data_IF_364160492347
#
_entry.id   IF_364160492347
#
_cell.length_a   1.000
_cell.length_b   1.000
_cell.length_c   1.000
_cell.angle_alpha   90.00
_cell.angle_beta   90.00
_cell.angle_gamma   90.00
#
_symmetry.space_group_name_H-M   'P 1'
#
loop_
_entity.id
_entity.type
_entity.pdbx_description
1 polymer ?
#
# COMPACT_ATOMS: atom_id res chain seq x y z
N UNK A 1 -43.21 -48.22 -3.54
CA UNK A 1 -43.09 -47.42 -4.09
C UNK A 1 -43.18 -46.81 -5.82
N UNK A 2 -44.08 -47.74 -6.67
CA UNK A 2 -44.88 -47.65 -7.24
C UNK A 2 -45.84 -46.51 -7.44
N UNK A 3 -46.66 -46.15 -6.53
CA UNK A 3 -47.37 -45.45 -6.11
C UNK A 3 -47.37 -43.78 -6.33
N UNK A 4 -46.10 -43.75 -5.59
CA UNK A 4 -45.71 -42.17 -5.48
C UNK A 4 -44.76 -41.75 -7.01
N UNK A 5 -43.96 -43.11 -7.20
CA UNK A 5 -43.56 -42.32 -8.25
C UNK A 5 -44.73 -41.84 -9.58
N UNK A 6 -45.19 -42.93 -9.31
CA UNK A 6 -46.79 -42.88 -10.60
C UNK A 6 -47.45 -41.33 -10.23
N UNK A 7 -46.77 -40.50 -8.72
CA UNK A 7 -47.64 -39.06 -8.89
C UNK A 7 -46.66 -37.97 -9.42
N UNK A 8 -45.66 -38.16 -9.51
CA UNK A 8 -44.84 -37.13 -9.62
C UNK A 8 -44.63 -37.26 -11.84
N UNK A 9 -45.25 -37.93 -12.20
CA UNK A 9 -45.43 -37.64 -13.73
C UNK A 9 -46.43 -36.26 -14.12
N UNK A 10 -45.80 -35.37 -14.67
CA UNK A 10 -46.16 -34.26 -14.66
C UNK A 10 -47.00 -34.29 -16.47
N UNK A 11 -46.70 -35.47 -17.00
CA UNK A 11 -47.13 -35.03 -18.15
C UNK A 11 -47.67 -36.06 -18.78
N UNK A 12 -48.99 -36.64 -17.65
CA UNK A 12 -49.71 -37.56 -18.25
C UNK A 12 -50.81 -37.70 -19.30
N UNK A 13 -50.86 -38.16 -20.27
CA UNK A 13 -51.27 -38.47 -21.37
C UNK A 13 -52.65 -38.31 -21.07
N UNK A 14 -53.55 -37.75 -22.19
CA UNK A 14 -54.96 -37.93 -22.26
C UNK A 14 -55.37 -39.66 -23.18
N UNK A 15 -55.84 -40.53 -23.01
CA UNK A 15 -56.51 -41.22 -23.79
C UNK A 15 -57.31 -41.59 -23.38
N UNK A 16 -58.50 -41.76 -24.38
CA UNK A 16 -60.12 -41.84 -24.26
C UNK A 16 -60.46 -41.49 -22.97
N UNK A 17 -60.61 -40.26 -22.51
CA UNK A 17 -61.33 -39.47 -21.18
C UNK A 17 -60.78 -40.32 -19.98
N UNK A 18 -59.62 -41.13 -20.14
CA UNK A 18 -58.68 -41.67 -18.39
C UNK A 18 -57.38 -41.24 -18.68
N UNK A 19 -56.77 -40.20 -17.43
CA UNK A 19 -56.00 -39.87 -17.41
C UNK A 19 -54.76 -40.79 -16.81
N UNK A 20 -54.50 -41.70 -17.59
CA UNK A 20 -53.39 -42.68 -16.81
C UNK A 20 -51.52 -41.75 -16.65
N UNK A 21 -51.53 -42.28 -15.80
CA UNK A 21 -49.80 -42.20 -15.28
C UNK A 21 -49.20 -42.57 -15.31
N UNK A 22 -47.94 -42.92 -15.67
CA UNK A 22 -47.21 -44.27 -15.82
C UNK A 22 -46.10 -44.09 -14.72
N UNK A 23 -45.42 -45.61 -14.55
CA UNK A 23 -44.21 -45.26 -13.56
C UNK A 23 -43.14 -44.52 -14.84
N UNK A 24 -42.68 -44.59 -15.84
CA UNK A 24 -42.20 -44.21 -16.72
C UNK A 24 -42.02 -42.87 -16.93
N UNK A 25 -43.02 -42.56 -16.80
CA UNK A 25 -43.19 -41.08 -16.88
C UNK A 25 -42.94 -40.05 -16.08
N UNK A 26 -43.32 -40.93 -14.37
CA UNK A 26 -42.44 -40.23 -13.37
C UNK A 26 -40.95 -40.80 -13.03
N UNK A 27 -40.10 -41.44 -13.95
CA UNK A 27 -38.92 -41.72 -14.11
C UNK A 27 -38.00 -40.71 -14.80
N UNK A 28 -38.94 -40.52 -16.45
CA UNK A 28 -38.60 -39.25 -16.55
C UNK A 28 -38.52 -38.17 -16.33
N UNK A 29 -39.47 -37.79 -16.17
CA UNK A 29 -39.63 -36.53 -15.15
C UNK A 29 -38.79 -36.02 -13.68
N UNK A 30 -38.28 -37.22 -12.82
CA UNK A 30 -37.22 -36.93 -11.86
C UNK A 30 -35.91 -36.76 -12.20
N UNK A 31 -35.38 -37.53 -13.61
CA UNK A 31 -34.72 -37.45 -14.30
C UNK A 31 -34.27 -35.88 -14.94
N UNK A 32 -35.20 -35.40 -15.62
CA UNK A 32 -35.46 -33.88 -16.24
C UNK A 32 -35.14 -32.74 -15.21
N UNK A 33 -36.07 -32.76 -14.38
CA UNK A 33 -35.89 -32.12 -12.77
C UNK A 33 -35.21 -32.56 -12.35
N UNK A 34 -34.02 -33.35 -11.84
CA UNK A 34 -32.81 -33.11 -11.08
C UNK A 34 -31.88 -32.63 -12.22
N UNK A 35 -31.40 -32.70 -13.62
CA UNK A 35 -30.74 -32.14 -14.40
C UNK A 35 -31.44 -30.65 -14.36
N UNK A 36 -32.27 -30.02 -14.64
CA UNK A 36 -32.85 -28.98 -14.53
C UNK A 36 -32.12 -27.94 -13.43
N UNK A 37 -32.25 -28.67 -12.05
CA UNK A 37 -32.09 -28.35 -10.92
C UNK A 37 -30.47 -27.99 -10.59
N UNK A 38 -29.89 -29.32 -11.44
CA UNK A 38 -28.02 -29.04 -11.38
C UNK A 38 -27.60 -28.01 -12.45
N UNK A 39 -28.05 -27.63 -13.50
CA UNK A 39 -28.10 -26.44 -14.50
C UNK A 39 -28.75 -25.43 -13.56
N UNK A 40 -29.55 -25.53 -12.81
CA UNK A 40 -29.97 -24.45 -12.26
C UNK A 40 -29.04 -23.64 -10.80
N UNK A 41 -28.70 -24.78 -10.42
CA UNK A 41 -27.62 -24.61 -9.31
C UNK A 41 -25.93 -24.10 -9.48
N UNK A 42 -25.43 -24.55 -10.72
CA UNK A 42 -24.66 -24.09 -11.77
C UNK A 42 -24.28 -22.95 -12.38
N UNK A 43 -25.72 -22.45 -12.45
CA UNK A 43 -25.97 -20.89 -12.76
C UNK A 43 -26.21 -19.75 -11.70
N UNK A 44 -26.33 -20.45 -10.61
CA UNK A 44 -26.86 -19.59 -9.14
C UNK A 44 -25.66 -19.26 -8.94
N UNK A 45 -24.69 -20.65 -8.93
CA UNK A 45 -23.09 -20.36 -8.12
C UNK A 45 -22.72 -19.14 -9.45
N UNK A 46 -21.92 -19.48 -10.35
CA UNK A 46 -21.85 -18.22 -11.21
C UNK A 46 -22.02 -16.73 -11.41
N UNK A 47 -23.19 -16.59 -11.16
CA UNK A 47 -23.70 -15.61 -10.69
C UNK A 47 -23.41 -14.91 -9.42
N UNK A 48 -23.44 -15.75 -8.40
CA UNK A 48 -22.90 -15.39 -7.17
C UNK A 48 -21.18 -15.16 -7.21
N UNK A 49 -20.62 -15.47 -8.01
CA UNK A 49 -19.25 -15.40 -8.30
C UNK A 49 -19.16 -13.79 -8.94
N UNK A 50 -18.57 -13.18 -8.18
CA UNK A 50 -18.14 -11.83 -8.40
C UNK A 50 -17.00 -11.74 -9.17
N UNK A 51 -17.05 -11.88 -10.58
CA UNK A 51 -15.72 -11.71 -11.72
C UNK A 51 -15.07 -10.33 -11.78
N UNK A 52 -13.74 -10.20 -11.45
CA UNK A 52 -13.18 -8.96 -11.38
C UNK A 52 -12.26 -9.13 -12.92
N UNK A 53 -12.98 -7.62 -13.56
CA UNK A 53 -11.62 -7.40 -14.61
C UNK A 53 -10.72 -6.47 -14.26
N UNK A 54 -9.91 -6.85 -14.67
CA UNK A 54 -8.39 -6.33 -14.50
C UNK A 54 -7.88 -5.65 -15.95
N UNK A 55 -8.29 -4.20 -15.89
CA UNK A 55 -7.70 -3.38 -17.28
C UNK A 55 -6.70 -2.76 -16.92
N UNK A 56 -5.70 -2.34 -17.97
CA UNK A 56 -4.31 -1.86 -17.91
C UNK A 56 -4.65 -0.13 -18.83
N UNK A 57 -4.56 1.10 -18.21
CA UNK A 57 -5.11 2.28 -18.67
C UNK A 57 -4.01 3.21 -18.30
N UNK A 58 -3.82 4.13 -19.53
CA UNK A 58 -2.70 5.03 -19.01
C UNK A 58 -3.00 6.30 -17.61
N UNK A 59 -2.46 6.16 -16.88
CA UNK A 59 -2.01 6.85 -16.23
C UNK A 59 -2.94 8.46 -16.41
N UNK A 60 -4.10 9.12 -15.83
CA UNK A 60 -4.18 10.45 -15.47
C UNK A 60 -3.15 11.37 -15.72
N UNK A 61 -3.07 12.32 -15.93
CA UNK A 61 -2.30 13.26 -15.81
C UNK A 61 -2.41 14.19 -14.55
N UNK A 62 -1.12 14.38 -13.79
CA UNK A 62 -1.79 15.50 -12.77
C UNK A 62 -1.44 16.63 -13.19
N UNK A 63 -2.32 18.09 -13.42
CA UNK A 63 -2.31 19.13 -13.52
C UNK A 63 -0.80 19.35 -13.20
N UNK A 64 0.21 19.78 -13.82
CA UNK A 64 1.43 20.68 -13.46
C UNK A 64 1.24 21.85 -12.56
N UNK A 65 1.57 21.42 -11.07
CA UNK A 65 2.17 23.25 -10.39
C UNK A 65 2.57 23.78 -11.07
N UNK A 66 3.04 23.88 -11.90
CA UNK A 66 3.69 25.19 -12.51
C UNK A 66 2.45 25.84 -13.86
N UNK A 67 1.92 25.27 -13.58
CA UNK A 67 0.44 26.15 -14.61
C UNK A 67 -0.79 26.31 -14.01
N UNK A 68 -0.37 26.50 -12.58
CA UNK A 68 -1.50 27.03 -11.57
C UNK A 68 -2.24 28.59 -12.05
N UNK A 69 -2.31 28.86 -13.11
CA UNK A 69 -2.52 30.50 -12.82
C UNK A 69 -4.29 30.32 -14.37
N UNK A 70 -5.11 30.37 -13.31
CA UNK A 70 -6.22 31.42 -14.34
C UNK A 70 -7.04 30.38 -15.72
N UNK A 71 -7.11 28.89 -15.58
CA UNK A 71 -8.87 28.49 -16.04
C UNK A 71 -9.74 29.28 -15.70
N UNK A 72 -9.75 30.49 -16.17
CA UNK A 72 -11.27 31.45 -16.30
C UNK A 72 -11.77 31.62 -17.57
N UNK A 73 -13.00 31.22 -18.10
CA UNK A 73 -13.70 31.21 -18.97
C UNK A 73 -13.44 32.22 -19.96
N UNK A 74 -13.38 32.23 -21.35
CA UNK A 74 -13.05 33.20 -22.39
C UNK A 74 -14.26 34.11 -22.50
N UNK A 75 -14.98 35.29 -21.37
CA UNK A 75 -15.69 36.10 -21.70
C UNK A 75 -14.69 37.72 -21.65
N UNK A 76 -14.65 37.92 -22.35
CA UNK A 76 -13.76 38.97 -22.54
C UNK A 76 -14.37 40.71 -21.98
N UNK A 77 -13.66 41.54 -21.37
CA UNK A 77 -13.41 42.78 -21.65
C UNK A 77 -12.05 43.39 -20.94
N UNK A 78 -11.82 44.17 -21.87
CA UNK A 78 -10.59 45.31 -21.39
C UNK A 78 -10.41 45.65 -20.27
N UNK A 79 -9.59 46.02 -19.51
CA UNK A 79 -9.01 47.46 -18.41
C UNK A 79 -7.65 46.88 -17.96
N UNK A 80 -6.81 47.64 -18.06
CA UNK A 80 -5.34 47.97 -18.02
C UNK A 80 -4.76 48.13 -16.71
N UNK A 81 -4.45 47.45 -15.71
CA UNK A 81 -3.42 48.04 -14.31
C UNK A 81 -2.24 46.76 -13.91
N UNK A 82 -1.83 47.66 -14.19
CA UNK A 82 -0.10 47.22 -13.60
C UNK A 82 -0.24 46.81 -11.90
N UNK A 83 0.26 45.83 -11.66
CA UNK A 83 0.30 45.21 -10.07
C UNK A 83 1.31 43.89 -10.29
N UNK A 84 2.49 44.46 -9.61
CA UNK A 84 3.59 43.05 -9.64
C UNK A 84 2.99 42.08 -8.35
N UNK A 85 3.34 40.58 -9.01
CA UNK A 85 2.31 40.12 -7.77
C UNK A 85 3.40 38.45 -6.88
N UNK A 86 3.43 38.93 -5.65
CA UNK A 86 4.30 38.11 -4.45
C UNK A 86 3.96 36.75 -4.88
N UNK A 87 4.90 35.98 -4.92
CA UNK A 87 5.25 35.06 -4.46
C UNK A 87 4.70 33.74 -3.45
N UNK A 88 4.11 34.20 -2.33
CA UNK A 88 3.79 33.88 -1.68
C UNK A 88 2.18 33.31 -1.04
N UNK A 89 1.03 32.66 -2.04
CA UNK A 89 -0.18 32.69 -2.23
C UNK A 89 -0.59 31.45 -2.39
N UNK A 90 0.36 30.79 -2.23
CA UNK A 90 -0.21 29.21 -2.38
C UNK A 90 0.01 28.10 -1.33
N UNK A 91 0.17 28.66 -0.01
CA UNK A 91 0.28 27.53 0.85
C UNK A 91 -0.43 28.31 2.08
N UNK A 92 -1.25 29.19 2.21
CA UNK A 92 -2.20 29.67 3.34
C UNK A 92 -3.56 29.45 3.15
N UNK A 93 -4.18 28.15 2.49
CA UNK A 93 -5.26 28.13 2.73
C UNK A 93 -6.10 27.42 4.48
N UNK A 94 -5.77 28.31 5.34
CA UNK A 94 -6.10 28.39 6.54
C UNK A 94 -7.78 28.83 6.46
N UNK A 95 -8.68 27.93 6.63
CA UNK A 95 -10.06 28.56 6.44
C UNK A 95 -11.07 27.47 6.59
N UNK A 96 -11.70 27.33 8.11
CA UNK A 96 -12.77 26.30 8.59
C UNK A 96 -13.96 26.85 7.81
N UNK A 97 -14.32 25.83 6.97
CA UNK A 97 -15.94 25.25 6.67
C UNK A 97 -16.23 23.75 5.85
N UNK A 98 -16.43 22.99 6.37
CA UNK A 98 -16.65 21.65 5.66
C UNK A 98 -17.13 21.42 4.52
N UNK A 99 -16.32 21.32 4.03
CA UNK A 99 -16.04 20.39 2.32
C UNK A 99 -14.97 20.03 2.14
N UNK A 100 -14.66 18.36 2.30
CA UNK A 100 -13.31 17.82 1.74
C UNK A 100 -12.71 17.98 0.62
N UNK A 101 -12.17 18.99 0.40
CA UNK A 101 -10.96 19.02 -1.11
C UNK A 101 -10.44 18.01 -0.57
N UNK A 102 -10.65 17.09 -1.16
CA UNK A 102 -9.72 15.83 -2.06
C UNK A 102 -8.68 16.90 -2.38
N UNK A 103 -7.45 17.20 -2.10
CA UNK A 103 -6.45 17.72 -2.85
C UNK A 103 -6.04 17.06 -3.96
N UNK A 104 -6.71 16.15 -5.11
CA UNK A 104 -6.77 14.97 -5.41
C UNK A 104 -5.58 14.71 -6.80
N UNK A 105 -4.18 15.61 -6.30
CA UNK A 105 -2.95 15.95 -6.72
C UNK A 105 -1.85 15.64 -6.04
N UNK A 106 -2.15 15.32 -4.71
CA UNK A 106 -1.30 15.13 -3.65
C UNK A 106 -1.16 14.05 -2.89
N UNK A 107 -0.22 13.27 -2.94
CA UNK A 107 0.00 11.93 -2.36
C UNK A 107 -0.07 11.78 -0.97
N UNK A 108 -0.35 11.21 0.09
CA UNK A 108 -0.09 10.89 1.48
C UNK A 108 1.19 10.27 1.64
N UNK A 109 2.32 10.05 1.52
CA UNK A 109 3.60 9.34 1.75
C UNK A 109 3.90 9.38 3.78
N UNK A 110 3.31 8.47 4.62
CA UNK A 110 3.75 7.76 5.28
C UNK A 110 4.98 7.68 5.23
N UNK A 111 6.35 7.56 6.86
CA UNK A 111 7.36 7.01 6.62
C UNK A 111 7.27 6.57 8.04
N UNK A 112 7.90 5.27 8.25
CA UNK A 112 7.93 4.89 9.80
C UNK A 112 9.31 4.31 9.90
N UNK A 113 10.74 4.73 10.02
CA UNK A 113 11.29 4.51 10.42
C UNK A 113 12.82 4.41 11.98
N UNK A 114 13.07 3.65 11.55
CA UNK A 114 13.91 3.32 13.42
C UNK A 114 15.29 2.83 12.77
N UNK A 115 16.00 4.18 13.55
CA UNK A 115 17.81 4.01 13.69
C UNK A 115 18.21 3.26 14.93
N UNK A 116 18.68 2.44 15.23
CA UNK A 116 19.19 2.33 16.81
C UNK A 116 20.46 2.54 17.14
N UNK A 117 21.59 3.48 16.34
CA UNK A 117 22.93 3.51 16.92
C UNK A 117 23.03 5.03 16.22
N UNK A 118 21.84 5.81 15.73
CA UNK A 118 21.77 7.21 15.52
C UNK A 118 20.92 8.07 16.60
N UNK A 119 21.49 9.07 17.52
CA UNK A 119 20.62 9.74 17.95
C UNK A 119 19.72 11.02 17.07
N UNK A 120 18.82 11.32 17.12
CA UNK A 120 17.90 12.02 16.95
C UNK A 120 18.25 13.72 16.83
N UNK A 121 19.59 14.16 17.23
CA UNK A 121 20.44 15.27 16.91
C UNK A 121 21.44 15.34 15.95
N UNK A 122 21.57 13.77 15.57
CA UNK A 122 22.63 13.60 14.77
C UNK A 122 22.18 13.40 13.21
N UNK A 123 20.76 13.08 12.94
CA UNK A 123 20.42 12.55 12.06
C UNK A 123 19.38 14.17 11.14
N UNK A 124 19.57 14.07 10.07
CA UNK A 124 18.92 15.21 9.19
C UNK A 124 17.93 14.36 8.34
N UNK A 125 17.20 14.66 8.19
CA UNK A 125 15.89 14.28 6.60
C UNK A 125 15.44 15.79 6.02
N UNK A 126 15.54 14.91 4.50
CA UNK A 126 14.98 15.99 3.36
C UNK A 126 14.10 15.44 2.55
N UNK A 127 13.26 15.84 1.88
CA UNK A 127 12.72 15.85 0.49
C UNK A 127 12.92 16.77 -0.50
N UNK A 128 13.34 16.02 -1.81
CA UNK A 128 13.65 16.75 -2.76
C UNK A 128 14.93 17.68 -2.83
N UNK A 129 15.96 17.94 -1.75
CA UNK A 129 17.43 18.38 -1.90
C UNK A 129 16.73 19.69 -0.98
N UNK A 130 15.09 19.46 -0.29
CA UNK A 130 14.91 20.57 0.92
C UNK A 130 15.29 19.64 2.72
N UNK A 131 16.17 19.87 3.04
CA UNK A 131 16.85 19.65 3.96
C UNK A 131 15.89 19.82 5.62
N UNK A 132 16.02 19.39 6.03
CA UNK A 132 15.34 19.67 7.99
C UNK A 132 16.44 20.88 8.22
N UNK A 133 17.30 20.65 8.36
CA UNK A 133 19.04 21.17 8.90
C UNK A 133 18.45 22.33 8.38
N UNK A 134 18.29 22.80 6.65
CA UNK A 134 18.67 24.28 6.27
C UNK A 134 16.78 24.97 6.65
N UNK A 135 16.00 24.15 7.77
CA UNK A 135 14.61 25.04 7.74
C UNK A 135 13.66 24.73 6.25
N UNK A 136 14.27 24.46 4.73
CA UNK A 136 13.63 24.06 3.81
C UNK A 136 12.56 23.46 4.28
N UNK A 137 13.14 22.46 4.55
CA UNK A 137 11.84 20.98 4.57
C UNK A 137 10.78 21.64 5.22
N UNK A 138 10.12 22.60 6.37
CA UNK A 138 9.54 22.99 7.22
C UNK A 138 8.30 24.10 6.13
N UNK A 139 8.82 24.68 5.47
CA UNK A 139 8.58 25.96 4.42
C UNK A 139 7.75 24.76 3.44
N UNK A 140 8.12 23.61 2.92
CA UNK A 140 7.28 22.74 1.66
C UNK A 140 6.52 22.10 2.49
N UNK A 141 6.71 21.70 3.93
CA UNK A 141 6.29 20.39 4.42
C UNK A 141 5.81 21.13 5.58
N UNK A 142 4.39 21.85 5.82
CA UNK A 142 4.02 22.16 7.14
C UNK A 142 3.00 20.97 7.98
N UNK A 143 3.04 21.77 9.13
CA UNK A 143 2.23 20.59 10.30
C UNK A 143 0.38 20.75 9.76
N UNK A 144 0.15 19.33 9.74
CA UNK A 144 -0.03 18.23 10.03
C UNK A 144 0.94 17.39 9.27
N UNK A 145 1.57 17.94 8.44
CA UNK A 145 2.02 17.03 7.19
C UNK A 145 3.51 17.22 7.49
N UNK A 146 4.14 16.69 8.40
CA UNK A 146 5.18 17.21 9.14
C UNK A 146 6.00 15.44 9.47
N UNK A 147 7.28 15.23 9.11
CA UNK A 147 8.35 14.09 9.83
C UNK A 147 8.19 14.85 11.59
N UNK A 148 8.19 13.83 11.85
CA UNK A 148 8.41 13.89 13.50
C UNK A 148 10.29 12.56 14.08
N UNK A 149 10.95 13.68 14.99
CA UNK A 149 12.43 12.62 14.93
C UNK A 149 11.63 12.62 16.57
N UNK A 150 11.73 11.31 17.29
CA UNK A 150 11.18 11.15 18.60
C UNK A 150 12.46 9.82 19.33
N UNK A 151 12.35 9.22 20.46
CA UNK A 151 13.15 8.13 20.56
C UNK A 151 12.43 7.19 20.12
N UNK A 152 13.49 5.95 20.40
CA UNK A 152 12.40 4.63 19.88
C UNK A 152 11.29 4.35 21.05
N UNK A 153 10.59 3.68 20.92
CA UNK A 153 9.98 2.46 21.57
C UNK A 153 10.48 1.68 21.78
N UNK A 154 10.22 0.75 23.04
CA UNK A 154 11.61 -0.82 23.47
C UNK A 154 10.66 -1.45 22.39
N UNK A 155 9.85 -1.88 21.74
CA UNK A 155 9.02 -2.66 20.50
C UNK A 155 10.41 -2.25 19.15
N UNK A 156 10.44 -0.90 18.90
CA UNK A 156 10.55 0.02 17.69
C UNK A 156 12.25 -0.93 17.74
N UNK A 157 12.74 -0.70 18.92
CA UNK A 157 14.43 -0.57 19.18
C UNK A 157 14.88 -1.67 18.96
N UNK A 158 14.04 -3.02 19.16
CA UNK A 158 14.41 -4.01 19.61
C UNK A 158 14.45 -5.06 18.00
N UNK A 159 13.97 -4.22 17.56
CA UNK A 159 13.26 -5.08 16.16
C UNK A 159 14.19 -4.08 15.18
N UNK A 160 15.15 -2.98 15.13
CA UNK A 160 15.92 -2.66 14.57
C UNK A 160 17.18 -2.85 14.97
N UNK A 161 17.54 -3.72 16.40
CA UNK A 161 18.83 -4.10 16.44
C UNK A 161 18.92 -5.74 16.12
N UNK A 162 19.95 -5.77 15.61
CA UNK A 162 20.04 -7.31 15.09
C UNK A 162 21.03 -7.89 16.57
N UNK A 163 20.44 -9.42 16.37
CA UNK A 163 21.03 -10.08 17.16
C UNK A 163 22.61 -10.32 17.43
N UNK A 164 23.46 -9.85 18.19
CA UNK A 164 24.83 -10.18 17.77
C UNK A 164 25.66 -9.09 17.52
N UNK A 165 25.29 -7.76 17.62
CA UNK A 165 25.80 -6.37 16.83
C UNK A 165 26.01 -4.97 18.30
N UNK A 166 26.78 -5.49 18.89
CA UNK A 166 26.72 -4.69 20.81
C UNK A 166 25.48 -4.31 21.61
N UNK A 167 24.80 -5.40 22.20
CA UNK A 167 24.21 -5.25 23.20
C UNK A 167 24.51 -4.06 24.16
N UNK A 168 24.55 -2.75 24.08
CA UNK A 168 24.68 -1.84 24.56
C UNK A 168 23.89 -1.27 25.53
N UNK A 169 23.25 -1.80 26.53
CA UNK A 169 22.27 -1.03 27.63
C UNK A 169 20.99 0.16 27.54
N UNK A 170 20.17 -0.75 26.83
CA UNK A 170 18.72 0.27 27.07
C UNK A 170 18.13 -0.36 28.00
N UNK A 171 18.74 -1.44 29.08
CA UNK A 171 18.07 -1.65 29.67
C UNK A 171 18.54 -1.58 31.46
N UNK A 172 19.26 -0.69 31.36
CA UNK A 172 19.69 0.31 33.09
C UNK A 172 18.56 1.37 32.83
N UNK A 173 18.15 1.76 32.09
CA UNK A 173 17.56 3.49 32.14
C UNK A 173 16.10 3.07 32.42
N UNK A 174 15.56 1.50 32.05
CA UNK A 174 13.90 1.10 32.60
C UNK A 174 14.01 0.84 33.80
N UNK A 175 14.70 0.96 34.76
CA UNK A 175 15.13 0.24 36.13
C UNK A 175 15.38 1.70 37.30
N UNK A 176 15.96 2.88 36.77
CA UNK A 176 16.00 4.37 37.30
C UNK A 176 14.37 4.84 37.73
N UNK A 177 14.27 4.83 36.95
CA UNK A 177 12.35 6.28 37.12
C UNK A 177 11.59 5.57 37.93
N UNK A 178 12.08 4.82 38.86
CA UNK A 178 11.26 5.17 40.18
C UNK A 178 11.77 6.53 41.11
N UNK A 179 11.13 7.61 41.32
CA UNK A 179 11.78 8.27 42.17
C UNK A 179 12.65 9.45 41.02
N UNK A 180 11.61 10.52 40.32
CA UNK A 180 11.48 11.73 40.48
C UNK A 180 10.89 12.67 39.25
N UNK A 181 9.34 13.03 39.76
CA UNK A 181 8.97 13.87 38.69
C UNK A 181 9.63 15.17 38.27
N UNK A 182 10.17 14.83 36.83
CA UNK A 182 10.39 16.24 36.23
C UNK A 182 10.00 16.42 34.98
N UNK A 183 9.48 17.57 34.83
CA UNK A 183 9.11 18.09 33.70
C UNK A 183 9.50 17.93 32.56
N UNK A 184 8.12 16.94 31.57
CA UNK A 184 8.79 17.25 29.88
C UNK A 184 9.43 18.05 29.55
N UNK A 185 10.67 18.03 29.31
CA UNK A 185 11.40 18.51 27.63
C UNK A 185 11.74 17.10 26.93
N UNK A 186 12.31 16.91 26.25
CA UNK A 186 13.10 15.72 25.31
C UNK A 186 14.52 15.48 25.38
N UNK A 187 14.38 14.54 25.76
CA UNK A 187 16.25 14.66 26.02
C UNK A 187 16.32 13.18 27.17
N UNK A 188 17.07 12.22 27.14
CA UNK A 188 17.56 11.04 27.47
C UNK A 188 17.29 9.84 27.96
N UNK A 189 17.80 8.64 27.32
CA UNK A 189 18.10 7.48 27.22
C UNK A 189 17.99 5.96 26.63
N UNK A 190 18.89 5.94 25.59
CA UNK A 190 18.99 4.87 25.27
C UNK A 190 19.49 5.36 23.44
N UNK A 191 20.23 5.07 23.06
CA UNK A 191 21.07 5.57 21.57
C UNK A 191 20.22 5.06 20.23
N UNK A 192 19.59 5.94 19.40
CA UNK A 192 18.60 6.14 18.79
C UNK A 192 17.48 6.53 18.46
N UNK A 193 17.12 6.72 17.22
CA UNK A 193 16.16 8.02 16.68
C UNK A 193 15.11 7.32 16.11
N UNK A 194 13.70 7.43 15.89
CA UNK A 194 12.93 6.92 15.22
C UNK A 194 12.25 7.96 14.39
N UNK A 195 11.98 8.11 12.96
CA UNK A 195 10.86 9.21 12.90
C UNK A 195 9.88 8.40 11.90
N UNK A 196 9.07 9.39 12.26
CA UNK A 196 7.05 8.79 12.05
C UNK A 196 6.90 10.27 11.65
N UNK A 197 6.02 10.08 10.43
CA UNK A 197 5.21 11.19 10.51
C UNK A 197 4.61 10.23 8.72
N UNK A 198 3.68 11.63 7.94
CA UNK A 198 2.89 11.55 6.56
C UNK A 198 3.16 13.57 6.35
N UNK A 199 3.98 13.54 5.30
CA UNK A 199 3.89 14.25 3.83
C UNK A 199 3.18 14.52 3.13
N UNK A 200 2.89 15.10 1.76
CA UNK A 200 1.74 15.29 1.22
C UNK A 200 2.57 15.48 0.04
N UNK A 201 2.99 14.87 -1.08
CA UNK A 201 3.83 14.61 -2.24
C UNK A 201 3.07 15.11 -3.44
N UNK A 202 3.46 15.54 -4.07
CA UNK A 202 2.60 15.93 -5.84
C UNK A 202 3.41 14.43 -6.46
N UNK A 203 2.25 14.02 -7.54
CA UNK A 203 2.12 12.49 -8.48
C UNK A 203 3.38 12.96 -9.21
N UNK A 204 4.16 13.17 -8.87
CA UNK A 204 5.87 12.74 -10.06
C UNK A 204 6.62 12.16 -8.88
N UNK A 205 7.87 12.04 -9.57
CA UNK A 205 9.03 11.17 -8.99
C UNK A 205 9.81 12.10 -8.12
N UNK A 206 10.25 11.79 -7.10
CA UNK A 206 10.80 12.31 -5.92
C UNK A 206 12.10 11.39 -4.93
N UNK A 207 13.03 12.50 -4.50
CA UNK A 207 13.70 11.46 -3.58
C UNK A 207 13.99 12.47 -2.05
N UNK A 208 13.45 11.08 -1.31
CA UNK A 208 13.16 11.40 0.77
C UNK A 208 14.72 10.85 0.84
N UNK A 209 15.32 11.53 1.55
CA UNK A 209 16.62 11.74 2.32
C UNK A 209 16.48 11.32 3.53
N UNK A 210 17.04 10.35 4.51
CA UNK A 210 17.27 10.53 5.79
C UNK A 210 18.55 9.86 6.07
N UNK A 211 19.28 10.97 6.13
CA UNK A 211 20.84 10.41 6.43
C UNK A 211 21.60 11.39 7.72
N UNK A 212 22.77 10.64 8.39
CA UNK A 212 23.07 11.46 9.01
C UNK A 212 23.45 12.75 8.92
N UNK A 213 23.40 13.99 9.57
CA UNK A 213 23.26 15.58 9.51
C UNK A 213 24.57 15.99 8.86
N UNK A 214 24.90 16.90 8.55
CA UNK A 214 26.09 17.54 7.52
C UNK A 214 27.22 17.46 8.98
N UNK A 215 26.74 18.33 9.74
CA UNK A 215 27.87 18.52 10.95
C UNK A 215 27.97 17.22 11.93
N UNK A 216 27.17 16.50 12.53
CA UNK A 216 27.55 15.12 12.64
C UNK A 216 28.57 14.57 11.83
N UNK A 217 28.35 14.35 10.03
CA UNK A 217 29.15 13.43 9.72
C UNK A 217 30.57 14.62 9.43
N UNK A 218 30.57 15.53 9.15
CA UNK A 218 31.49 16.39 9.12
C UNK A 218 32.73 16.33 10.43
N UNK A 219 32.28 16.04 11.85
CA UNK A 219 32.99 15.69 12.62
C UNK A 219 33.56 14.37 13.25
N UNK A 220 32.92 13.01 12.17
CA UNK A 220 33.00 12.02 12.73
C UNK A 220 34.26 11.78 11.46
N UNK A 221 34.40 12.47 10.60
CA UNK A 221 34.74 12.34 9.18
C UNK A 221 36.66 13.40 9.27
N UNK A 222 36.36 14.46 10.27
CA UNK A 222 37.54 15.02 10.59
C UNK A 222 38.53 14.11 11.25
N UNK A 223 38.68 13.05 12.04
CA UNK A 223 39.32 12.44 12.58
C UNK A 223 39.83 11.17 11.50
N UNK A 224 39.36 10.88 10.69
CA UNK A 224 39.66 9.76 9.37
C UNK A 224 40.99 10.59 8.97
N UNK A 225 40.53 11.92 8.37
CA UNK A 225 41.58 12.53 7.86
C UNK A 225 43.15 12.25 8.40
N UNK A 226 43.29 12.47 9.45
CA UNK A 226 44.30 12.44 10.39
C UNK A 226 44.93 10.78 10.64
N UNK A 227 44.37 9.91 9.32
CA UNK A 227 44.92 8.82 9.80
C UNK A 227 44.79 8.02 11.09
N UNK A 228 44.09 8.19 11.40
CA UNK A 228 43.72 7.37 12.50
C UNK A 228 42.69 6.59 12.84
N UNK A 229 43.04 5.40 12.83
CA UNK A 229 41.85 3.79 12.46
C UNK A 229 41.17 4.15 13.56
N UNK A 230 39.96 3.58 13.35
CA UNK A 230 38.86 4.03 14.42
C UNK A 230 38.57 2.29 14.77
N UNK A 231 39.21 1.36 14.34
CA UNK A 231 39.24 0.08 14.99
C UNK A 231 40.33 -0.14 15.86
N UNK A 232 40.99 0.80 16.14
CA UNK A 232 42.52 0.91 16.89
C UNK A 232 42.78 1.39 18.17
N UNK A 233 42.50 0.64 19.35
CA UNK A 233 42.20 0.96 20.99
C UNK A 233 42.99 1.90 21.23
N UNK A 234 44.22 2.35 20.96
CA UNK A 234 45.27 3.76 21.13
C UNK A 234 44.89 5.23 21.29
N UNK A 235 43.50 5.32 21.05
CA UNK A 235 42.89 6.69 21.35
C UNK A 235 42.78 6.54 23.07
N UNK A 236 43.40 5.84 24.35
CA UNK A 236 43.67 6.11 25.72
C UNK A 236 44.49 6.55 25.76
N UNK A 237 45.49 7.16 24.63
CA UNK A 237 46.99 7.66 25.67
C UNK A 237 46.94 8.60 25.02
N UNK A 238 46.25 9.56 23.83
CA UNK A 238 46.57 11.17 24.17
C UNK A 238 45.13 11.86 24.76
N UNK A 239 45.84 11.84 26.29
CA UNK A 239 45.27 12.54 27.62
C UNK A 239 45.16 13.58 27.36
N UNK A 240 44.01 14.41 26.66
CA UNK A 240 42.88 15.66 27.11
C UNK A 240 41.60 14.49 27.79
N UNK A 241 41.21 15.71 28.93
CA UNK A 241 40.74 14.91 29.74
C UNK A 241 38.83 15.57 29.18
N UNK A 242 38.30 14.61 28.69
CA UNK A 242 37.05 15.24 28.21
C UNK A 242 35.98 16.26 28.96
N UNK A 243 36.36 17.61 28.83
CA UNK A 243 35.34 18.20 29.51
C UNK A 243 33.88 17.17 29.76
N UNK A 244 33.52 17.56 30.94
CA UNK A 244 31.80 17.15 30.86
C UNK A 244 30.86 17.45 29.71
N UNK A 245 31.63 18.61 28.66
CA UNK A 245 30.28 18.67 28.05
C UNK A 245 30.59 18.16 26.74
N UNK A 246 31.95 17.42 26.55
CA UNK A 246 32.05 16.71 25.16
C UNK A 246 31.99 15.08 25.54
N UNK A 247 31.54 14.49 26.67
CA UNK A 247 30.39 12.78 27.09
C UNK A 247 29.04 13.11 26.07
N UNK A 248 28.53 14.24 25.43
CA UNK A 248 27.74 14.47 24.74
C UNK A 248 27.41 14.25 23.23
N UNK A 249 28.46 14.48 23.11
CA UNK A 249 28.39 14.53 21.49
C UNK A 249 29.25 12.50 21.39
N UNK A 250 27.90 11.66 19.86
CA UNK A 250 27.85 10.43 19.75
C UNK A 250 29.08 10.32 19.34
N UNK A 251 29.98 10.86 19.02
CA UNK A 251 31.18 10.87 17.70
C UNK A 251 32.65 11.39 18.56
N UNK A 252 32.41 11.68 19.56
CA UNK A 252 33.66 12.09 20.26
C UNK A 252 34.72 11.02 20.48
N UNK A 253 34.30 9.89 20.65
CA UNK A 253 35.33 8.30 20.43
C UNK A 253 35.89 8.06 19.71
N UNK A 254 35.94 8.87 18.62
CA UNK A 254 36.26 8.19 16.98
C UNK A 254 35.36 7.50 16.09
N UNK A 255 33.96 6.72 16.87
CA UNK A 255 33.31 6.28 16.18
C UNK A 255 32.65 6.48 15.18
N UNK A 256 32.68 5.72 14.16
CA UNK A 256 31.95 6.25 12.68
C UNK A 256 30.38 5.92 13.03
N UNK A 257 29.39 6.55 12.40
CA UNK A 257 27.84 6.65 12.60
C UNK A 257 27.51 5.59 11.91
N UNK A 258 26.97 4.86 12.61
CA UNK A 258 26.84 3.50 11.96
C UNK A 258 24.78 3.98 11.51
N UNK A 259 24.32 3.57 10.42
CA UNK A 259 23.55 3.76 9.73
C UNK A 259 22.62 2.56 9.25
N UNK A 260 22.53 1.65 10.31
CA UNK A 260 21.82 0.44 10.37
C UNK A 260 20.73 0.69 10.47
N UNK A 261 19.33 0.18 9.80
CA UNK A 261 17.86 0.82 10.49
C UNK A 261 16.95 -0.32 9.93
N UNK A 262 15.76 0.15 10.64
CA UNK A 262 14.90 -0.90 10.36
C UNK A 262 13.42 0.14 9.74
N UNK A 263 12.87 -0.30 8.59
CA UNK A 263 11.61 0.40 8.10
C UNK A 263 10.50 -0.26 8.10
N UNK A 264 10.12 0.02 9.35
CA UNK A 264 8.76 -0.46 10.15
C UNK A 264 7.49 -0.70 9.02
N UNK A 265 7.10 0.65 8.26
CA UNK A 265 6.28 0.86 7.33
C UNK A 265 6.56 1.96 6.60
N UNK A 266 6.57 2.56 5.31
CA UNK A 266 6.62 3.03 4.01
C UNK A 266 5.21 2.55 3.53
N UNK A 267 4.17 3.89 3.37
CA UNK A 267 3.29 3.73 2.66
C UNK A 267 2.62 4.72 1.69
N UNK A 268 2.45 4.61 0.37
CA UNK A 268 1.87 5.60 -0.46
C UNK A 268 0.60 5.58 -0.63
N UNK A 269 -0.26 7.01 -0.22
CA UNK A 269 -1.74 6.61 -0.37
C UNK A 269 -2.28 6.55 1.05
N UNK A 270 -4.48 6.12 0.38
CA UNK A 270 -4.79 6.09 1.43
C UNK A 270 -4.08 4.82 3.14
N UNK A 271 -3.91 5.31 4.04
CA UNK A 271 -3.59 4.28 5.07
C UNK A 271 -4.30 3.19 5.30
N UNK A 272 -3.54 2.02 5.45
CA UNK A 272 -4.27 0.44 5.83
C UNK A 272 -5.46 0.81 6.63
N UNK A 273 -5.08 1.70 7.42
CA UNK A 273 -6.21 1.73 8.88
C UNK A 273 -8.01 1.74 7.96
N UNK A 274 -8.19 2.62 7.18
CA UNK A 274 -9.90 2.15 6.77
C UNK A 274 -10.09 0.60 6.12
N UNK A 275 -10.00 -0.04 6.82
CA UNK A 275 -10.46 -1.43 6.77
C UNK A 275 -11.25 -1.87 5.62
N UNK A 276 -11.73 -1.31 4.50
CA UNK A 276 -12.54 -0.82 2.98
C UNK A 276 -11.45 -0.15 1.75
N UNK A 277 -10.38 0.45 2.02
CA UNK A 277 -9.50 0.63 1.09
C UNK A 277 -8.31 -0.25 0.71
N UNK A 278 -7.90 -0.77 1.14
CA UNK A 278 -7.22 -2.53 0.53
C UNK A 278 -7.79 -3.92 0.12
N UNK A 279 -7.81 -4.63 -0.73
CA UNK A 279 -8.26 -5.65 -0.84
C UNK A 279 -7.48 -6.08 0.42
N UNK A 280 -8.06 -8.02 0.41
CA UNK A 280 -7.02 -8.75 1.23
C UNK A 280 -6.02 -9.20 0.56
N UNK A 281 -4.99 -9.08 1.27
CA UNK A 281 -3.41 -9.18 0.50
C UNK A 281 -2.61 -8.73 0.04
N UNK A 282 -3.02 -7.01 0.31
CA UNK A 282 -2.09 -5.99 -0.44
C UNK A 282 -0.60 -5.64 0.86
N UNK A 283 0.32 -6.76 0.20
CA UNK A 283 1.51 -6.64 1.47
C UNK A 283 2.43 -5.50 1.16
N UNK A 284 2.70 -4.61 1.96
CA UNK A 284 3.67 -3.58 1.59
C UNK A 284 4.46 -3.77 1.36
N UNK A 285 5.57 -3.97 0.58
CA UNK A 285 6.97 -4.32 0.26
C UNK A 285 8.39 -3.69 1.22
N UNK A 286 7.84 -2.49 1.43
CA UNK A 286 9.03 -1.82 1.89
C UNK A 286 8.26 -1.96 3.34
N UNK A 287 7.44 -2.51 4.26
CA UNK A 287 6.95 -2.79 5.46
C UNK A 287 8.06 -4.04 5.66
N UNK A 288 8.44 -3.72 7.16
CA UNK A 288 9.44 -4.84 8.14
C UNK A 288 10.90 -5.20 7.60
N UNK A 289 11.27 -4.20 6.51
CA UNK A 289 12.74 -4.30 5.82
C UNK A 289 13.65 -3.60 7.00
N UNK A 290 14.43 -4.94 6.84
CA UNK A 290 16.33 -4.43 8.04
C UNK A 290 17.15 -4.13 7.14
N UNK A 291 17.74 -3.17 7.18
CA UNK A 291 18.72 -2.85 6.56
C UNK A 291 20.46 -2.53 7.13
N UNK A 292 20.96 -3.79 7.30
CA UNK A 292 21.94 -4.16 8.32
C UNK A 292 23.21 -3.59 6.81
N UNK A 293 24.41 -2.87 8.14
CA UNK A 293 25.46 -2.67 7.29
C UNK A 293 26.48 -3.18 7.82
N UNK A 294 27.03 -4.75 7.21
CA UNK A 294 28.25 -5.38 7.57
C UNK A 294 29.68 -5.02 7.42
N UNK A 295 29.51 -3.48 6.95
CA UNK A 295 31.43 -3.26 6.61
C UNK A 295 31.97 -3.02 8.41
N UNK A 296 31.91 -3.76 9.06
CA UNK A 296 32.39 -3.35 10.29
C UNK A 296 32.39 -1.94 11.47
N UNK A 297 32.55 -0.87 9.95
CA UNK A 297 32.29 1.00 10.33
C UNK A 297 30.32 0.95 10.48
N UNK A 298 29.71 0.32 10.10
CA UNK A 298 28.20 1.47 9.86
C UNK A 298 27.72 2.00 8.85
N UNK A 299 28.86 2.60 7.91
CA UNK A 299 28.68 3.63 7.31
C UNK A 299 28.65 3.34 6.09
N UNK A 300 27.43 3.37 5.62
CA UNK A 300 26.95 3.04 4.05
C UNK A 300 25.82 4.29 3.81
N UNK A 301 25.57 3.92 2.31
CA UNK A 301 24.33 4.25 1.86
C UNK A 301 23.27 3.71 1.03
N UNK A 302 22.00 3.44 1.87
CA UNK A 302 20.94 2.19 1.38
C UNK A 302 20.20 3.16 0.86
N UNK A 303 20.10 2.84 -0.99
CA UNK A 303 19.38 3.46 -1.68
C UNK A 303 18.28 2.31 -1.98
N UNK A 304 17.44 3.10 -1.99
CA UNK A 304 15.85 2.20 -2.67
C UNK A 304 14.96 2.74 -3.49
N UNK A 305 14.94 2.39 -4.33
CA UNK A 305 14.22 2.70 -5.32
C UNK A 305 12.99 1.85 -5.48
N UNK A 306 11.49 3.29 -5.62
CA UNK A 306 10.09 2.76 -5.37
C UNK A 306 9.93 3.04 -6.36
N UNK A 307 9.03 2.15 -7.40
CA UNK A 307 7.96 2.25 -8.53
C UNK A 307 6.70 2.35 -8.02
N UNK A 308 6.03 3.03 -8.19
CA UNK A 308 4.29 3.48 -7.63
C UNK A 308 3.76 3.10 -9.04
N UNK A 309 2.37 1.87 -8.54
CA UNK A 309 1.23 2.35 -9.95
C UNK A 309 0.43 2.49 -9.21
N UNK A 310 -0.12 3.32 -9.79
CA UNK A 310 -1.81 4.02 -9.63
C UNK A 310 -2.55 2.78 -9.78
N UNK A 311 -3.43 2.39 -8.96
CA UNK A 311 -5.01 1.61 -8.96
C UNK A 311 -5.58 2.22 -8.17
N UNK A 312 -7.00 1.63 -8.76
CA UNK A 312 -8.35 2.01 -8.66
C UNK A 312 -9.09 0.93 -8.56
N UNK A 313 -9.82 0.51 -7.48
CA UNK A 313 -11.18 0.17 -7.22
C UNK A 313 -12.16 0.13 -7.18
N UNK A 314 -13.22 -0.36 -8.13
CA UNK A 314 -14.83 0.31 -8.96
C UNK A 314 -15.45 -0.79 -8.58
N UNK A 315 -15.84 -1.04 -7.17
CA UNK A 315 -17.19 -1.72 -6.35
C UNK A 315 -18.41 -1.69 -7.44
N UNK A 316 -18.54 -2.17 -8.32
CA UNK A 316 -20.23 -1.95 -8.86
C UNK A 316 -21.24 -2.80 -8.36
N UNK A 317 -21.49 -2.20 -7.30
CA UNK A 317 -23.48 -2.59 -6.73
C UNK A 317 -24.12 -2.32 -6.54
N UNK A 318 -25.15 -2.68 -7.51
CA UNK A 318 -25.96 -2.46 -8.44
C UNK A 318 -27.14 -1.10 -7.79
N UNK A 319 -27.04 -1.27 -6.10
CA UNK A 319 -27.69 -0.05 -5.47
C UNK A 319 -27.00 1.03 -5.00
N UNK A 320 -25.83 0.51 -5.28
CA UNK A 320 -24.90 2.14 -4.25
C UNK A 320 -23.83 1.96 -4.93
N UNK A 321 -23.81 2.91 -5.39
CA UNK A 321 -22.90 3.72 -6.07
C UNK A 321 -21.76 3.91 -5.34
N UNK A 322 -20.67 3.26 -5.00
CA UNK A 322 -19.48 3.67 -4.01
C UNK A 322 -18.39 4.43 -4.56
N UNK A 323 -18.18 5.32 -4.04
CA UNK A 323 -16.86 6.36 -4.69
C UNK A 323 -15.36 5.24 -4.88
N UNK A 324 -15.40 5.24 -6.13
CA UNK A 324 -13.29 4.24 -6.59
C UNK A 324 -12.28 4.86 -5.39
N UNK A 325 -11.91 3.44 -5.19
CA UNK A 325 -10.69 3.94 -3.97
C UNK A 325 -9.77 3.98 -4.84
N UNK A 326 -8.80 5.11 -4.62
CA UNK A 326 -7.64 5.04 -5.33
C UNK A 326 -6.85 4.58 -4.04
N UNK A 327 -5.56 3.61 -5.00
CA UNK A 327 -4.74 3.04 -3.95
C UNK A 327 -3.24 2.94 -4.42
N UNK A 328 -2.46 2.38 -3.88
CA UNK A 328 -0.77 2.75 -5.31
C UNK A 328 -0.54 1.21 -4.90
N UNK A 329 -0.06 0.30 -5.86
CA UNK A 329 0.82 -0.79 -5.58
C UNK A 329 2.67 -0.25 -5.68
N UNK A 330 3.29 -1.01 -5.06
CA UNK A 330 4.80 -0.71 -5.20
C UNK A 330 5.29 -2.02 -5.88
N UNK A 331 6.45 -1.56 -6.19
CA UNK A 331 7.50 -1.93 -6.72
C UNK A 331 8.96 -1.65 -6.40
N UNK A 332 9.72 -2.82 -5.55
CA UNK A 332 11.47 -1.87 -4.66
C UNK A 332 12.10 -2.93 -4.81
N UNK A 333 13.06 -1.93 -5.47
CA UNK A 333 14.56 -2.27 -5.55
C UNK A 333 15.28 -1.53 -4.18
N UNK A 334 16.44 -2.15 -4.24
CA UNK A 334 16.91 -2.33 -2.48
C UNK A 334 18.69 -2.41 -3.19
N UNK A 335 19.47 -1.27 -3.26
CA UNK A 335 20.88 -1.07 -3.19
C UNK A 335 21.53 -0.72 -2.19
N UNK A 336 22.84 -1.34 -1.68
CA UNK A 336 23.38 -0.74 -0.69
C UNK A 336 24.66 -0.35 -1.22
N UNK A 337 25.13 0.90 -0.95
CA UNK A 337 26.47 1.42 -1.51
C UNK A 337 27.42 1.46 -0.14
N UNK A 338 28.58 0.71 -0.78
CA UNK A 338 29.55 0.53 0.31
C UNK A 338 30.65 1.92 0.15
N UNK A 339 31.26 2.02 1.64
CA UNK A 339 31.86 3.60 1.67
C UNK A 339 32.76 3.75 0.54
N UNK A 340 33.45 2.84 -0.08
CA UNK A 340 34.46 2.93 -0.59
C UNK A 340 34.14 3.25 -2.03
N UNK A 341 32.72 2.97 -2.71
CA UNK A 341 32.22 3.31 -3.56
C UNK A 341 31.37 4.93 -3.73
N UNK A 342 31.29 5.35 -2.33
CA UNK A 342 30.95 6.58 -1.96
C UNK A 342 32.00 7.40 -2.46
N UNK A 343 33.15 6.87 -1.45
CA UNK A 343 34.54 7.85 -1.53
C UNK A 343 35.05 8.01 -3.26
N UNK A 344 35.14 6.60 -3.87
CA UNK A 344 35.57 6.68 -5.02
C UNK A 344 34.60 6.98 -6.48
N UNK A 345 33.23 7.83 -5.82
CA UNK A 345 32.42 8.31 -6.65
C UNK A 345 32.29 9.90 -6.29
N UNK A 346 33.42 9.81 -5.33
CA UNK A 346 33.40 11.71 -5.19
C UNK A 346 32.01 12.56 -5.08
N UNK A 347 30.98 11.43 -4.65
CA UNK A 347 29.87 11.52 -4.61
C UNK A 347 29.50 12.78 -3.35
N UNK A 348 28.21 13.75 -3.26
CA UNK A 348 28.30 14.63 -1.84
C UNK A 348 27.30 13.75 -1.21
N UNK A 349 26.84 12.38 -1.57
CA UNK A 349 26.12 11.68 -0.34
C UNK A 349 26.59 11.25 0.58
N UNK A 350 25.32 11.38 1.86
CA UNK A 350 25.97 11.14 2.91
C UNK A 350 25.27 9.65 3.48
N UNK A 351 26.16 8.98 4.03
CA UNK A 351 25.57 7.65 4.73
C UNK A 351 23.90 8.44 5.47
N UNK A 352 23.25 6.90 4.88
CA UNK A 352 22.00 7.18 5.23
C UNK A 352 20.85 6.22 4.60
N UNK A 353 19.70 6.74 4.16
CA UNK A 353 18.80 5.77 3.86
C UNK A 353 18.24 6.99 2.68
N UNK A 354 18.25 6.66 1.27
CA UNK A 354 17.62 7.07 -0.07
C UNK A 354 16.89 6.37 -0.59
N UNK A 355 15.18 7.13 -0.36
CA UNK A 355 14.48 6.53 -0.97
C UNK A 355 13.68 7.12 -2.28
N UNK A 356 14.65 7.48 -3.15
CA UNK A 356 13.94 7.55 -4.41
C UNK A 356 12.63 6.72 -4.99
N UNK A 357 11.21 7.97 -5.20
CA UNK A 357 10.01 7.10 -5.50
C UNK A 357 9.73 7.38 -6.77
N UNK A 358 9.09 7.00 -8.17
CA UNK A 358 8.49 7.15 -8.85
C UNK A 358 6.99 6.96 -9.50
N UNK A 359 6.33 7.37 -10.39
CA UNK A 359 5.18 7.30 -10.29
C UNK A 359 4.91 6.81 -11.95
N UNK A 360 4.28 5.49 -12.14
CA UNK A 360 4.11 4.79 -13.52
C UNK A 360 3.24 5.29 -13.99
N UNK A 361 3.49 5.46 -15.80
CA UNK A 361 2.93 6.12 -16.35
C UNK A 361 1.11 5.04 -16.78
N UNK A 362 1.39 4.01 -16.27
CA UNK A 362 0.50 2.80 -16.20
C UNK A 362 -0.43 2.50 -15.16
N UNK A 363 -1.93 2.39 -14.91
CA UNK A 363 -2.63 2.76 -13.95
C UNK A 363 -3.53 1.27 -13.73
N UNK A 364 -4.02 0.35 -13.11
CA UNK A 364 -4.47 -0.60 -13.02
C UNK A 364 -5.77 -0.17 -12.67
N UNK A 365 -6.93 -0.66 -13.36
CA UNK A 365 -8.54 -0.42 -12.75
C UNK A 365 -8.81 -1.68 -12.62
N UNK A 366 -9.68 -2.08 -11.29
CA UNK A 366 -9.95 -3.24 -11.47
C UNK A 366 -11.44 -2.91 -11.18
N UNK A 367 -12.07 -3.53 -11.88
CA UNK A 367 -13.59 -2.83 -11.71
C UNK A 367 -14.47 -4.63 -11.54
N UNK A 368 -14.91 -4.81 -10.61
CA UNK A 368 -16.20 -5.68 -10.49
C UNK A 368 -17.05 -5.82 -10.81
N UNK A 369 -17.29 -6.55 -12.06
CA UNK A 369 -18.28 -6.65 -12.74
C UNK A 369 -19.29 -8.05 -12.10
N UNK A 370 -20.29 -7.66 -11.78
CA UNK A 370 -21.60 -8.86 -11.73
C UNK A 370 -22.51 -9.02 -13.30
N UNK A 371 -22.67 -9.79 -13.77
CA UNK A 371 -23.63 -10.19 -14.82
C UNK A 371 -24.74 -10.22 -14.23
N UNK A 372 -25.10 -9.19 -15.35
CA UNK A 372 -26.57 -8.48 -15.47
C UNK A 372 -27.65 -9.08 -15.25
N UNK A 373 -28.50 -9.38 -14.37
CA UNK A 373 -29.82 -10.06 -13.65
C UNK A 373 -30.54 -10.57 -15.21
N UNK A 374 -30.74 -9.97 -16.16
CA UNK A 374 -30.82 -10.46 -17.44
C UNK A 374 -30.59 -11.40 -17.90
N UNK A 375 -29.23 -11.67 -17.87
CA UNK A 375 -28.36 -12.73 -18.21
C UNK A 375 -28.93 -13.97 -17.61
N UNK A 376 -28.80 -14.02 -16.32
CA UNK A 376 -29.60 -14.77 -15.30
C UNK A 376 -30.83 -15.25 -16.10
N UNK A 377 -31.78 -14.28 -15.99
CA UNK A 377 -33.25 -14.51 -16.64
C UNK A 377 -33.50 -15.37 -17.85
N UNK A 378 -32.87 -14.64 -18.66
CA UNK A 378 -32.68 -15.23 -20.18
C UNK A 378 -31.73 -17.06 -20.05
N UNK A 379 -30.70 -17.22 -19.00
CA UNK A 379 -30.69 -18.69 -18.63
C UNK A 379 -31.76 -19.04 -18.24
N UNK A 380 -32.61 -18.85 -17.59
CA UNK A 380 -33.52 -19.57 -16.62
C UNK A 380 -34.73 -19.76 -17.30
N UNK A 381 -35.15 -18.86 -18.54
CA UNK A 381 -35.94 -19.47 -19.32
C UNK A 381 -35.68 -20.60 -20.45
N UNK A 382 -34.00 -20.59 -20.67
CA UNK A 382 -33.52 -21.52 -21.52
C UNK A 382 -33.24 -23.10 -20.92
N UNK A 383 -33.36 -22.89 -19.23
CA UNK A 383 -32.95 -24.19 -18.86
C UNK A 383 -35.06 -24.46 -18.44
N UNK A 384 -35.84 -23.99 -18.00
CA UNK A 384 -37.15 -24.47 -18.30
C UNK A 384 -37.62 -24.65 -19.66
N UNK A 385 -37.03 -24.08 -21.03
CA UNK A 385 -37.56 -24.44 -22.33
C UNK A 385 -36.93 -25.35 -22.19
N UNK A 386 -35.48 -25.64 -22.14
CA UNK A 386 -35.14 -27.12 -22.76
C UNK A 386 -36.02 -28.26 -21.66
N UNK A 387 -36.24 -28.10 -20.80
CA UNK A 387 -36.62 -29.15 -19.39
C UNK A 387 -37.85 -29.75 -20.62
N UNK A 388 -38.92 -28.20 -20.99
CA UNK A 388 -40.10 -28.46 -21.55
C UNK A 388 -40.29 -29.50 -22.98
N UNK A 389 -38.96 -29.03 -23.55
CA UNK A 389 -38.70 -29.80 -24.87
C UNK A 389 -38.22 -31.30 -25.04
N UNK A 390 -37.19 -31.63 -23.97
CA UNK A 390 -36.72 -32.61 -23.62
C UNK A 390 -37.77 -33.77 -23.09
N UNK A 391 -38.73 -33.25 -22.37
CA UNK A 391 -39.58 -34.56 -22.08
C UNK A 391 -40.66 -34.87 -22.55
N UNK A 392 -41.15 -33.75 -23.87
CA UNK A 392 -41.64 -34.00 -24.63
C UNK A 392 -41.90 -34.50 -25.99
N UNK A 393 -40.09 -34.34 -26.72
CA UNK A 393 -39.57 -35.07 -27.42
C UNK A 393 -39.26 -36.58 -27.11
N UNK A 394 -38.77 -36.97 -25.86
CA UNK A 394 -38.68 -38.09 -25.54
C UNK A 394 -40.05 -39.24 -24.83
N UNK A 395 -40.48 -37.86 -24.72
CA UNK A 395 -42.71 -38.92 -24.80
C UNK A 395 -43.13 -39.30 -25.93
N UNK A 396 -42.65 -38.48 -26.84
CA UNK A 396 -43.56 -38.11 -28.01
C UNK A 396 -42.68 -40.05 -28.72
N UNK A 397 -41.25 -40.08 -29.27
CA UNK A 397 -40.48 -40.72 -29.26
C UNK A 397 -40.80 -42.61 -28.42
N UNK A 398 -41.19 -42.65 -27.37
CA UNK A 398 -41.28 -43.78 -26.74
C UNK A 398 -43.04 -44.25 -26.82
N UNK A 399 -43.76 -43.41 -27.44
CA UNK A 399 -45.36 -43.63 -27.47
C UNK A 399 -45.09 -44.51 -29.13
N UNK A 400 -44.70 -43.44 -30.10
CA UNK A 400 -44.63 -43.88 -31.65
C UNK A 400 -44.28 -44.99 -31.16
N UNK A 401 -43.04 -45.41 -30.56
CA UNK A 401 -41.72 -47.06 -30.72
C UNK A 401 -43.26 -47.86 -30.17
N UNK A 402 -43.87 -48.05 -29.08
CA UNK A 402 -44.42 -48.61 -28.38
C UNK A 402 -45.47 -49.04 -29.33
N UNK A 403 -46.22 -48.05 -30.31
CA UNK A 403 -47.49 -48.08 -31.04
C UNK A 403 -47.08 -49.10 -32.28
N UNK A 404 -45.38 -48.31 -32.62
CA UNK A 404 -45.10 -49.36 -34.00
C UNK A 404 -44.82 -50.84 -33.57
N UNK A 405 -44.33 -50.82 -32.13
CA UNK A 405 -44.35 -52.65 -32.03
C UNK A 405 -45.33 -53.14 -31.30
N UNK A 406 -46.35 -52.81 -30.90
CA UNK A 406 -47.87 -53.17 -31.04
C UNK A 406 -48.32 -53.69 -32.70
N UNK A 407 -48.63 -52.60 -33.16
CA UNK A 407 -48.84 -53.51 -34.49
C UNK A 407 -47.97 -54.21 -34.94
N UNK A 408 -46.74 -54.69 -34.69
CA UNK A 408 -46.08 -55.71 -35.65
C UNK A 408 -46.25 -56.57 -34.56
N UNK A 409 -46.61 -56.89 -33.32
CA UNK A 409 -47.40 -57.94 -32.60
C UNK A 409 -48.76 -58.49 -32.75
N UNK A 410 -49.52 -57.57 -33.14
CA UNK A 410 -51.13 -58.36 -34.17
C UNK A 410 -50.61 -58.65 -35.58
#
# INVERSE_FOLDING_TARGET
MAPLLRSYDAFAKPIDGIRERSVVGGYITLLALSSAMLLLLSELIVQFQVTTRHSLHLAESAPSLLFGGRGGDGGGNGGGGKGGHNYNDVVTGGGTNGRRGDDGHLVPLRLHVTFPHLDCSSIDYGHDGNAHSSGAFGRYHASPYAFVARAPTPGEYLRATVPGYDEYDYRRESKSKSKSKSKVVGGGGGGGCTLLGTIRVPRVGGTLSVSVSPDAWRRATSLLSFGIDPSSSTLLLSGGMPDEDDERDPFAGGRLPNVTHYVHDLTFGAPPTSSSSLPPGTINPLAGAHHVMDNGSGVALASVSVKLVPTTYVRALWLFHRSPVRTYQASVSRHIVQPETLASQRSNMLPGLFVTYDFTPLAIRHVESRENWLVFLSSLVGIVGGAFVTVSAVSGCLVDSVQAVAKKMD
#
